data_IF_481094511013
#
_entry.id   IF_481094511013
#
_cell.length_a   1.000
_cell.length_b   1.000
_cell.length_c   1.000
_cell.angle_alpha   90.00
_cell.angle_beta   90.00
_cell.angle_gamma   90.00
#
_symmetry.space_group_name_H-M   'P 1'
#
loop_
_entity.id
_entity.type
_entity.pdbx_description
1 polymer ?
#
# COMPACT_ATOMS: atom_id res chain seq x y z
N UNK A 1 -30.80 21.39 24.66
CA UNK A 1 -30.33 20.67 23.87
C UNK A 1 -28.93 20.11 23.87
N UNK A 2 -29.10 18.59 23.76
CA UNK A 2 -27.65 18.45 23.91
C UNK A 2 -26.72 18.17 23.16
N UNK A 3 -25.37 19.08 23.39
CA UNK A 3 -24.41 18.62 22.19
C UNK A 3 -23.67 17.40 22.36
N UNK A 4 -23.55 16.74 21.54
CA UNK A 4 -22.69 15.13 21.20
C UNK A 4 -21.12 15.72 21.14
N UNK A 5 -20.49 15.77 22.09
CA UNK A 5 -19.27 15.55 22.23
C UNK A 5 -18.50 14.58 21.25
N UNK A 6 -18.35 15.06 20.47
CA UNK A 6 -17.20 14.00 19.34
C UNK A 6 -16.35 13.56 20.20
N UNK A 7 -15.84 12.19 20.26
CA UNK A 7 -14.91 11.77 21.22
C UNK A 7 -13.89 12.22 20.71
N UNK A 8 -12.48 12.66 21.70
CA UNK A 8 -11.24 13.25 21.40
C UNK A 8 -10.54 11.72 21.23
N UNK A 9 -9.58 11.84 20.17
CA UNK A 9 -9.12 10.25 19.55
C UNK A 9 -8.12 10.44 20.96
N UNK A 10 -8.44 8.94 21.35
CA UNK A 10 -7.60 8.15 22.42
C UNK A 10 -6.05 8.36 22.36
N UNK A 11 -6.05 8.76 20.83
CA UNK A 11 -4.52 9.07 20.76
C UNK A 11 -3.79 10.08 21.02
N UNK A 12 -4.75 11.25 21.39
CA UNK A 12 -4.68 12.63 21.47
C UNK A 12 -4.46 12.89 22.93
N UNK A 13 -5.54 12.19 23.53
CA UNK A 13 -5.31 12.02 25.09
C UNK A 13 -4.13 11.27 25.80
N UNK A 14 -3.44 10.44 25.08
CA UNK A 14 -2.14 9.89 25.46
C UNK A 14 -0.88 10.61 25.09
N UNK A 15 -0.98 11.43 24.11
CA UNK A 15 0.23 12.22 23.31
C UNK A 15 0.11 13.44 23.84
N UNK A 16 -0.68 14.52 24.50
CA UNK A 16 -1.17 15.79 24.60
C UNK A 16 -1.24 16.86 25.89
N UNK A 17 -0.07 16.17 26.72
CA UNK A 17 0.17 16.48 28.03
C UNK A 17 0.62 17.75 27.96
N UNK A 18 1.08 18.18 27.10
CA UNK A 18 1.89 19.29 27.14
C UNK A 18 1.20 19.84 25.44
N UNK A 19 0.81 21.40 25.44
CA UNK A 19 0.64 22.46 24.27
C UNK A 19 -0.24 21.93 23.40
N UNK A 20 -1.22 22.78 23.60
CA UNK A 20 -2.20 23.73 23.01
C UNK A 20 -1.44 24.70 21.78
N UNK A 21 -1.96 24.86 20.82
CA UNK A 21 -2.69 26.05 19.53
C UNK A 21 -2.67 25.81 18.50
N UNK A 22 -3.66 25.79 17.53
CA UNK A 22 -4.11 26.92 16.39
C UNK A 22 -4.56 26.05 15.39
N UNK A 23 -5.33 26.56 14.76
CA UNK A 23 -6.82 26.51 14.07
C UNK A 23 -6.22 26.20 12.40
N UNK A 24 -7.68 25.39 12.29
CA UNK A 24 -7.62 24.74 10.40
C UNK A 24 -8.55 25.52 9.64
N UNK A 25 -7.69 25.26 8.68
CA UNK A 25 -8.52 26.02 6.83
C UNK A 25 -8.74 24.58 6.27
N UNK A 26 -10.15 24.02 6.15
CA UNK A 26 -10.24 22.84 5.48
C UNK A 26 -10.43 23.45 4.12
N UNK A 27 -9.56 22.90 3.52
CA UNK A 27 -9.36 22.87 2.53
C UNK A 27 -10.19 21.44 2.08
N UNK A 28 -10.98 20.90 0.85
CA UNK A 28 -11.43 19.28 0.41
C UNK A 28 -10.63 18.51 0.06
N UNK A 29 -10.49 17.19 1.10
CA UNK A 29 -9.72 16.65 1.30
C UNK A 29 -10.31 15.25 0.29
N UNK A 30 -9.72 15.07 -0.69
CA UNK A 30 -9.52 14.01 -1.49
C UNK A 30 -9.01 12.54 -1.20
N UNK A 31 -10.16 12.13 -0.07
CA UNK A 31 -10.46 11.36 1.38
C UNK A 31 -8.55 10.31 0.43
N UNK A 32 -8.09 10.01 -0.51
CA UNK A 32 -6.72 9.15 -0.60
C UNK A 32 -5.34 10.08 -1.35
N UNK A 33 -4.70 10.03 -0.73
CA UNK A 33 -3.53 10.47 -0.79
C UNK A 33 -3.11 9.66 -2.30
N UNK A 34 -2.77 10.30 -3.35
CA UNK A 34 -2.23 9.67 -4.76
C UNK A 34 -1.37 8.86 -4.59
N UNK A 35 -0.06 9.73 -3.82
CA UNK A 35 1.18 9.49 -3.81
C UNK A 35 1.20 8.38 -3.12
N UNK A 36 0.20 8.16 -1.97
CA UNK A 36 0.83 6.59 -1.44
C UNK A 36 -0.17 5.41 -1.96
N UNK A 37 -1.09 5.82 -3.03
CA UNK A 37 -1.57 4.60 -3.76
C UNK A 37 -0.52 4.20 -4.78
N UNK A 38 0.07 5.02 -5.11
CA UNK A 38 1.29 5.16 -6.07
C UNK A 38 2.61 4.16 -5.52
N UNK A 39 2.89 4.15 -4.77
CA UNK A 39 3.78 3.25 -4.04
C UNK A 39 3.39 2.91 -3.71
N UNK A 40 1.99 2.04 -3.35
CA UNK A 40 1.34 0.61 -2.76
C UNK A 40 1.78 -0.12 -4.06
N UNK A 41 0.94 0.49 -5.20
CA UNK A 41 0.50 -0.20 -6.69
C UNK A 41 2.07 -0.86 -7.33
N UNK A 42 3.24 0.25 -7.06
CA UNK A 42 4.34 -0.52 -7.40
C UNK A 42 4.87 -1.41 -6.61
N UNK A 43 4.61 -1.11 -5.26
CA UNK A 43 4.94 -2.35 -4.08
C UNK A 43 4.67 -3.22 -4.72
N UNK A 44 3.21 -3.99 -5.19
CA UNK A 44 2.85 -4.52 -5.08
C UNK A 44 3.20 -4.99 -7.06
N UNK A 45 3.57 -4.90 -7.37
CA UNK A 45 4.08 -5.18 -8.99
C UNK A 45 5.53 -5.75 -8.84
N UNK A 46 5.89 -5.38 -7.83
CA UNK A 46 7.84 -6.31 -7.40
C UNK A 46 7.14 -7.81 -6.50
N UNK A 47 5.99 -6.98 -5.58
CA UNK A 47 5.85 -8.56 -4.95
C UNK A 47 4.79 -9.38 -6.08
N UNK A 48 4.36 -9.11 -6.96
CA UNK A 48 3.63 -10.25 -7.91
C UNK A 48 4.66 -10.35 -8.86
N UNK A 49 5.81 -9.77 -9.02
CA UNK A 49 7.00 -10.55 -10.13
C UNK A 49 7.78 -11.33 -8.79
N UNK A 50 7.83 -11.36 -7.70
CA UNK A 50 8.51 -12.59 -7.09
C UNK A 50 8.22 -13.60 -6.71
N UNK A 51 5.98 -13.65 -6.37
CA UNK A 51 5.26 -14.88 -6.07
C UNK A 51 5.32 -15.64 -7.54
N UNK A 52 5.46 -14.73 -8.50
CA UNK A 52 4.95 -15.53 -9.66
C UNK A 52 6.42 -16.01 -10.78
N UNK A 53 7.60 -15.64 -10.49
CA UNK A 53 8.96 -15.42 -11.35
C UNK A 53 9.65 -16.61 -10.39
N UNK A 54 9.97 -15.96 -9.02
CA UNK A 54 10.82 -16.45 -8.15
C UNK A 54 10.42 -17.60 -7.42
N UNK A 55 8.87 -17.39 -6.67
CA UNK A 55 8.38 -18.79 -6.20
C UNK A 55 7.40 -19.59 -6.94
N UNK A 56 8.17 -19.04 -8.64
CA UNK A 56 7.39 -19.66 -9.78
C UNK A 56 5.57 -20.37 -9.14
N UNK A 57 5.42 -19.33 -8.31
CA UNK A 57 3.14 -19.68 -8.34
C UNK A 57 2.67 -19.58 -9.30
N UNK A 58 1.46 -20.46 -9.47
CA UNK A 58 0.59 -19.69 -10.15
C UNK A 58 -0.01 -18.72 -10.22
N UNK A 59 -0.65 -18.22 -11.49
CA UNK A 59 -1.28 -16.64 -11.40
C UNK A 59 -2.44 -16.61 -10.66
N UNK A 60 -3.52 -17.62 -10.29
CA UNK A 60 -4.56 -17.52 -8.95
C UNK A 60 -3.61 -17.47 -8.08
N UNK A 61 -2.69 -18.50 -7.53
CA UNK A 61 -2.58 -18.20 -6.18
C UNK A 61 -1.83 -17.34 -5.79
N UNK A 62 -0.66 -16.89 -6.91
CA UNK A 62 0.00 -15.21 -6.60
C UNK A 62 -0.80 -14.21 -6.33
N UNK A 63 -2.41 -13.77 -7.12
CA UNK A 63 -3.26 -12.94 -6.82
C UNK A 63 -3.68 -13.13 -5.26
N UNK A 64 -4.53 -14.45 -5.53
CA UNK A 64 -5.06 -14.64 -3.81
C UNK A 64 -3.84 -14.58 -2.32
N UNK A 65 -2.46 -14.65 -2.74
CA UNK A 65 -1.47 -14.18 -1.35
C UNK A 65 -1.07 -12.64 -1.70
N UNK A 66 -1.43 -11.72 -3.07
CA UNK A 66 -1.38 -10.17 -2.53
C UNK A 66 -2.56 -9.95 -1.75
N UNK A 67 -3.61 -10.93 -2.23
CA UNK A 67 -5.01 -9.82 -1.41
C UNK A 67 -4.81 -10.63 0.16
N UNK A 68 -4.40 -11.14 0.32
CA UNK A 68 -3.85 -11.35 1.91
C UNK A 68 -2.92 -10.36 2.63
N UNK A 69 -1.96 -9.96 1.55
CA UNK A 69 -0.89 -8.94 1.48
C UNK A 69 -1.49 -7.84 1.62
N UNK A 70 -1.79 -7.18 0.92
CA UNK A 70 -2.10 -6.19 0.36
C UNK A 70 -3.73 -5.26 0.90
N UNK A 71 -4.60 -6.33 1.24
CA UNK A 71 -5.71 -6.11 1.34
C UNK A 71 -6.92 -5.44 0.36
N UNK A 72 -6.41 -6.04 -0.87
CA UNK A 72 -7.30 -5.58 -1.94
C UNK A 72 -8.08 -6.62 -2.47
N UNK A 73 -9.42 -6.53 -3.29
CA UNK A 73 -9.74 -7.48 -3.96
C UNK A 73 -9.31 -7.70 -5.49
N UNK A 74 -9.48 -9.26 -5.73
CA UNK A 74 -8.64 -9.86 -6.61
C UNK A 74 -8.86 -8.73 -7.80
N UNK A 75 -9.99 -8.10 -7.94
CA UNK A 75 -10.50 -7.32 -9.00
C UNK A 75 -9.77 -6.38 -9.13
N UNK A 76 -9.53 -5.27 -7.79
CA UNK A 76 -8.72 -4.23 -7.79
C UNK A 76 -7.02 -4.96 -8.54
N UNK A 77 -6.64 -5.88 -7.85
CA UNK A 77 -5.27 -6.25 -7.96
C UNK A 77 -5.44 -6.36 -9.72
N UNK A 78 -6.07 -7.04 -10.44
CA UNK A 78 -5.67 -7.43 -11.92
C UNK A 78 -5.78 -5.98 -12.42
N UNK A 79 -6.82 -5.13 -11.86
CA UNK A 79 -7.37 -3.66 -12.53
C UNK A 79 -5.62 -2.51 -12.62
N UNK A 80 -4.80 -3.07 -11.25
CA UNK A 80 -3.41 -1.96 -11.02
C UNK A 80 -2.32 -2.97 -12.04
N UNK A 81 -2.63 -4.09 -11.94
CA UNK A 81 -1.29 -5.11 -12.85
C UNK A 81 -1.81 -4.61 -14.42
N UNK A 82 -2.97 -4.59 -14.84
CA UNK A 82 -3.27 -4.41 -16.10
C UNK A 82 -2.65 -2.73 -16.53
N UNK A 83 -3.22 -1.92 -15.49
CA UNK A 83 -2.97 -0.66 -15.79
C UNK A 83 -1.41 -0.32 -15.83
N UNK A 84 -0.80 -1.31 -14.86
CA UNK A 84 0.94 -0.81 -14.89
C UNK A 84 1.94 -1.57 -15.21
N UNK A 85 1.22 -2.69 -16.80
CA UNK A 85 1.51 -3.84 -17.30
C UNK A 85 2.98 -3.06 -17.91
N UNK A 86 3.38 -2.12 -18.11
CA UNK A 86 4.37 -1.17 -18.65
C UNK A 86 5.93 -1.47 -17.75
N UNK A 87 5.35 -1.23 -16.69
CA UNK A 87 6.34 -1.31 -15.23
C UNK A 87 6.87 -2.50 -14.93
N UNK A 88 5.56 -3.53 -14.81
CA UNK A 88 5.70 -4.82 -14.82
C UNK A 88 6.72 -5.52 -15.91
N UNK A 89 6.91 -5.48 -16.89
CA UNK A 89 7.66 -5.87 -17.82
C UNK A 89 9.00 -4.67 -17.75
N UNK A 90 9.25 -3.72 -17.14
CA UNK A 90 10.52 -3.53 -17.04
C UNK A 90 10.73 -3.84 -15.85
N UNK A 91 10.42 -4.42 -14.79
CA UNK A 91 10.69 -5.16 -13.59
C UNK A 91 11.15 -6.82 -14.05
N UNK A 92 10.28 -7.24 -14.80
CA UNK A 92 10.33 -8.73 -15.43
C UNK A 92 12.12 -8.64 -16.50
N UNK A 93 11.88 -7.45 -17.04
CA UNK A 93 13.61 -6.99 -17.82
C UNK A 93 14.58 -7.33 -16.89
N UNK A 94 14.33 -6.25 -15.82
CA UNK A 94 15.24 -6.11 -14.72
C UNK A 94 15.88 -7.57 -13.95
N UNK A 95 14.96 -7.92 -13.99
CA UNK A 95 15.28 -9.26 -13.19
C UNK A 95 15.79 -9.63 -11.59
N UNK A 96 15.07 -8.16 -11.10
CA UNK A 96 15.47 -8.13 -9.62
C UNK A 96 15.58 -9.60 -8.94
N UNK A 97 17.13 -9.57 -8.00
CA UNK A 97 17.36 -10.59 -6.97
C UNK A 97 16.40 -10.55 -5.72
N UNK A 98 16.78 -11.84 -4.99
CA UNK A 98 15.48 -11.66 -3.38
C UNK A 98 16.27 -10.61 -2.73
N UNK A 99 17.86 -10.55 -2.93
CA UNK A 99 19.14 -9.51 -2.10
C UNK A 99 18.03 -8.21 -2.88
N UNK A 100 17.91 -7.95 -3.91
CA UNK A 100 17.61 -6.42 -4.35
C UNK A 100 16.19 -5.77 -3.68
N UNK A 101 15.38 -6.89 -4.08
CA UNK A 101 13.99 -6.89 -3.08
C UNK A 101 13.89 -6.58 -2.00
N UNK A 102 15.00 -7.25 -1.13
CA UNK A 102 14.65 -6.74 -0.23
C UNK A 102 15.69 -5.93 0.78
N UNK A 103 16.64 -5.11 -0.26
CA UNK A 103 16.80 -3.86 0.32
C UNK A 103 16.05 -2.85 -0.43
N UNK A 104 14.99 -3.18 -1.45
CA UNK A 104 14.13 -1.85 -1.94
C UNK A 104 12.67 -2.03 -1.37
N UNK A 105 11.89 -3.13 0.04
CA UNK A 105 10.94 -3.23 0.63
C UNK A 105 11.76 -4.03 1.91
N UNK A 106 12.32 -3.75 2.77
CA UNK A 106 12.95 -4.42 3.66
C UNK A 106 11.51 -5.29 4.79
N UNK A 107 10.55 -4.40 5.11
CA UNK A 107 9.65 -5.21 5.84
C UNK A 107 9.01 -5.96 5.12
N UNK A 108 9.11 -6.56 3.83
CA UNK A 108 8.53 -7.49 3.88
C UNK A 108 9.09 -9.15 3.38
N UNK A 109 8.89 -10.07 3.63
CA UNK A 109 9.39 -11.39 3.62
C UNK A 109 9.61 -11.96 1.95
N UNK A 110 10.64 -11.70 1.68
CA UNK A 110 11.48 -11.89 -0.06
C UNK A 110 11.53 -13.81 0.09
#
# INVERSE_FOLDING_TARGET
MRTLQRGISVLHSLLSEEEEMVSADKVERKGRNPKLIVARDTCLLYRFYFKSKIERRLYPDSVAALMNEFHLSQVMIQKIIQAKTDELMLIKKEQPSVKSLKEKYPHFVW
#
